data_IF_234385289796
#
_entry.id   IF_234385289796
#
_cell.length_a   1.000
_cell.length_b   1.000
_cell.length_c   1.000
_cell.angle_alpha   90.00
_cell.angle_beta   90.00
_cell.angle_gamma   90.00
#
_symmetry.space_group_name_H-M   'P 1'
#
loop_
_entity.id
_entity.type
_entity.pdbx_description
1 polymer ?
#
# COMPACT_ATOMS: atom_id res chain seq x y z
N UNK A 1 -70.32 14.54 2.62
CA UNK A 1 -69.09 15.08 2.54
C UNK A 1 -68.55 14.73 3.84
N UNK A 2 -67.68 13.63 3.92
CA UNK A 2 -66.66 13.09 4.99
C UNK A 2 -65.03 13.16 4.70
N UNK A 3 -64.61 13.82 5.74
CA UNK A 3 -63.61 14.21 5.31
C UNK A 3 -62.88 13.24 5.93
N UNK A 4 -61.34 12.65 5.72
CA UNK A 4 -60.91 11.37 6.51
C UNK A 4 -59.27 12.07 6.59
N UNK A 5 -58.73 12.23 7.55
CA UNK A 5 -57.65 12.63 8.43
C UNK A 5 -56.96 11.25 8.29
N UNK A 6 -55.62 11.60 6.81
CA UNK A 6 -54.94 10.95 7.15
C UNK A 6 -53.83 11.19 8.02
N UNK A 7 -53.25 10.41 9.40
CA UNK A 7 -52.07 10.60 10.08
C UNK A 7 -51.09 9.68 9.47
N UNK A 8 -50.34 10.71 9.14
CA UNK A 8 -48.70 10.01 8.57
C UNK A 8 -47.92 10.17 9.87
N UNK A 9 -47.87 8.36 10.29
CA UNK A 9 -46.93 8.32 11.33
C UNK A 9 -45.71 8.35 10.42
N UNK A 10 -44.42 9.30 10.86
CA UNK A 10 -43.38 9.57 10.67
C UNK A 10 -42.15 8.76 11.76
N UNK A 11 -41.68 7.73 11.14
CA UNK A 11 -40.35 7.00 11.89
C UNK A 11 -39.26 8.23 11.70
N UNK A 12 -39.21 8.50 13.03
CA UNK A 12 -38.01 9.06 13.17
C UNK A 12 -37.01 7.70 13.15
N UNK A 13 -36.05 8.29 12.27
CA UNK A 13 -34.93 6.79 12.48
C UNK A 13 -34.02 7.84 13.08
N UNK A 14 -33.78 7.04 14.90
CA UNK A 14 -32.78 7.88 15.28
C UNK A 14 -31.32 7.12 15.09
N UNK A 15 -30.79 7.99 14.27
CA UNK A 15 -29.30 7.90 14.05
C UNK A 15 -28.40 7.48 14.94
N UNK A 16 -27.94 6.61 15.55
CA UNK A 16 -26.99 5.98 16.57
C UNK A 16 -25.85 6.54 16.09
N UNK A 17 -25.03 7.41 16.16
CA UNK A 17 -23.94 8.34 16.53
C UNK A 17 -23.37 7.07 17.81
N UNK A 18 -22.72 6.14 16.82
CA UNK A 18 -21.22 5.73 17.87
C UNK A 18 -20.12 6.38 17.95
N UNK A 19 -20.29 6.73 19.17
CA UNK A 19 -18.98 7.47 19.88
C UNK A 19 -18.39 6.76 19.34
N UNK A 20 -17.17 7.53 18.41
CA UNK A 20 -15.34 7.07 18.51
C UNK A 20 -15.15 7.00 19.93
N UNK A 21 -14.10 6.21 19.53
CA UNK A 21 -13.29 5.76 20.83
C UNK A 21 -12.87 6.85 21.10
N UNK A 22 -12.17 7.52 22.52
CA UNK A 22 -11.58 8.53 22.52
C UNK A 22 -10.12 8.31 22.31
N UNK A 23 -9.27 9.36 22.13
CA UNK A 23 -7.70 9.22 21.87
C UNK A 23 -7.71 8.30 22.69
N UNK A 24 -6.04 7.58 22.63
CA UNK A 24 -5.29 7.13 23.72
C UNK A 24 -4.38 8.12 24.24
N UNK A 25 -4.13 8.25 25.28
CA UNK A 25 -2.95 9.07 26.49
C UNK A 25 -1.60 9.01 25.55
N UNK A 26 -0.88 10.28 25.62
CA UNK A 26 0.29 10.75 25.28
C UNK A 26 1.38 9.63 25.48
N UNK A 27 1.13 8.75 27.15
CA UNK A 27 2.02 7.52 27.09
C UNK A 27 1.81 6.40 26.30
N UNK A 28 0.51 6.13 26.12
CA UNK A 28 0.00 5.23 25.08
C UNK A 28 0.29 5.39 23.44
N UNK A 29 0.36 6.79 23.16
CA UNK A 29 0.29 6.82 22.35
C UNK A 29 2.37 6.21 21.40
N UNK A 30 2.90 7.21 22.59
CA UNK A 30 4.24 6.68 22.29
C UNK A 30 4.80 5.52 21.91
N UNK A 31 3.80 4.17 23.04
CA UNK A 31 4.30 3.35 22.86
C UNK A 31 3.53 2.58 21.55
N UNK A 32 2.32 2.99 21.25
CA UNK A 32 1.83 2.44 19.46
C UNK A 32 2.90 2.70 18.39
N UNK A 33 3.23 4.03 18.34
CA UNK A 33 4.48 4.24 17.88
C UNK A 33 5.19 3.72 18.03
N UNK A 34 5.93 2.95 19.53
CA UNK A 34 7.49 2.51 19.25
C UNK A 34 7.14 0.97 18.26
N UNK A 35 5.89 0.37 18.92
CA UNK A 35 5.69 -1.11 18.68
C UNK A 35 5.39 -1.35 17.62
N UNK A 36 4.89 -0.33 16.76
CA UNK A 36 4.69 -0.18 15.21
C UNK A 36 6.37 0.27 14.14
N UNK A 37 7.34 1.11 14.72
CA UNK A 37 8.45 1.31 14.29
C UNK A 37 9.38 -0.20 14.13
N UNK A 38 8.99 -0.68 15.72
CA UNK A 38 9.96 -2.09 15.84
C UNK A 38 9.36 -3.39 14.81
N UNK A 39 7.71 -3.42 14.57
CA UNK A 39 7.16 -4.37 13.46
C UNK A 39 7.64 -3.67 12.42
N UNK A 40 7.94 -2.47 11.72
CA UNK A 40 8.06 -2.25 10.41
C UNK A 40 9.59 -2.80 10.08
N UNK A 41 10.45 -2.40 11.23
CA UNK A 41 11.94 -2.60 10.93
C UNK A 41 12.16 -4.20 10.75
N UNK A 42 11.55 -4.96 11.68
CA UNK A 42 11.56 -6.44 11.13
C UNK A 42 10.75 -6.66 10.86
N UNK A 43 9.67 -6.24 9.80
CA UNK A 43 9.15 -6.86 8.47
C UNK A 43 9.88 -7.71 7.43
N UNK A 44 11.06 -7.42 7.39
CA UNK A 44 11.64 -8.38 6.40
C UNK A 44 12.37 -9.33 6.65
N UNK A 45 12.49 -9.63 8.00
CA UNK A 45 12.95 -10.69 9.01
C UNK A 45 11.87 -11.79 9.12
N UNK A 46 10.69 -11.25 9.23
CA UNK A 46 9.54 -12.18 10.09
C UNK A 46 8.94 -12.13 8.26
N UNK A 47 8.97 -11.81 7.09
CA UNK A 47 8.38 -12.94 6.11
C UNK A 47 9.32 -14.41 6.08
N UNK A 48 8.42 -15.35 6.04
CA UNK A 48 8.51 -16.88 5.53
C UNK A 48 9.19 -16.87 4.35
N UNK A 49 9.54 -18.06 3.85
CA UNK A 49 9.70 -18.46 2.27
C UNK A 49 8.13 -18.58 2.10
N UNK A 50 7.96 -18.20 0.55
CA UNK A 50 6.87 -18.26 0.07
C UNK A 50 6.84 -18.59 -1.08
N UNK A 51 5.69 -18.83 -2.13
CA UNK A 51 5.47 -18.34 -2.94
C UNK A 51 4.18 -17.79 -3.50
N UNK A 52 3.94 -16.88 -4.23
CA UNK A 52 2.72 -16.34 -4.58
C UNK A 52 2.23 -15.76 -6.11
N UNK A 53 1.50 -15.57 -6.29
CA UNK A 53 0.77 -14.84 -7.78
C UNK A 53 1.10 -13.31 -7.73
N UNK A 54 2.12 -12.38 -8.75
CA UNK A 54 1.63 -11.19 -8.96
C UNK A 54 0.77 -10.55 -9.91
N UNK A 55 0.02 -9.67 -10.12
CA UNK A 55 -0.71 -9.12 -11.00
C UNK A 55 0.02 -8.12 -11.05
N UNK A 56 0.32 -7.26 -12.26
CA UNK A 56 0.35 -5.90 -12.23
C UNK A 56 -0.12 -5.61 -13.59
N UNK A 57 -1.02 -4.44 -13.59
CA UNK A 57 -1.77 -3.67 -14.33
C UNK A 57 -1.08 -2.36 -14.58
N UNK A 58 -0.81 -1.66 -15.65
CA UNK A 58 -0.39 -0.30 -15.85
C UNK A 58 -0.60 0.35 -16.82
N UNK A 59 -1.43 1.53 -16.20
CA UNK A 59 -2.34 2.12 -17.03
C UNK A 59 -1.97 4.03 -16.99
N UNK A 60 -2.56 4.13 -18.35
CA UNK A 60 -1.93 5.97 -18.71
C UNK A 60 -3.33 6.56 -18.75
N UNK A 61 -3.59 7.40 -18.65
CA UNK A 61 -4.60 8.48 -18.75
C UNK A 61 -3.69 10.00 -19.38
N UNK A 62 -3.74 9.81 -20.70
CA UNK A 62 -2.60 11.18 -21.35
C UNK A 62 -3.04 12.44 -21.62
N UNK A 63 -4.59 12.57 -21.29
CA UNK A 63 -5.08 13.96 -21.05
C UNK A 63 -5.43 14.00 -20.08
N UNK A 64 -5.52 13.81 -18.66
CA UNK A 64 -5.63 13.63 -17.53
C UNK A 64 -6.93 13.96 -17.59
N UNK A 65 -8.08 13.22 -17.93
CA UNK A 65 -9.67 13.42 -18.27
C UNK A 65 -10.18 12.61 -17.66
N UNK A 66 -9.47 11.46 -17.03
CA UNK A 66 -10.12 10.38 -16.12
C UNK A 66 -10.59 9.33 -17.32
N UNK A 67 -10.04 9.01 -18.38
CA UNK A 67 -10.18 8.28 -19.64
C UNK A 67 -9.08 7.41 -19.93
N UNK A 68 -8.96 6.20 -18.72
CA UNK A 68 -7.48 5.08 -18.63
C UNK A 68 -7.95 4.49 -19.49
N UNK A 69 -6.58 3.95 -20.20
CA UNK A 69 -6.13 3.05 -20.79
C UNK A 69 -5.26 2.00 -20.09
N UNK A 70 -5.48 0.97 -20.16
CA UNK A 70 -4.21 0.00 -19.90
C UNK A 70 -3.65 -0.45 -20.65
N UNK A 71 -1.88 -0.11 -20.27
CA UNK A 71 -1.49 -0.61 -21.32
C UNK A 71 -0.79 -2.04 -21.59
N UNK A 72 -0.50 -2.50 -20.55
CA UNK A 72 -0.08 -3.75 -20.37
C UNK A 72 -0.33 -4.69 -18.51
N UNK A 73 -1.13 -5.65 -19.15
CA UNK A 73 -1.28 -6.85 -17.35
C UNK A 73 -0.20 -7.90 -17.95
N UNK A 74 0.92 -7.61 -16.48
CA UNK A 74 1.51 -8.67 -16.30
C UNK A 74 1.82 -9.55 -15.36
N UNK A 75 1.14 -11.09 -15.50
CA UNK A 75 1.38 -12.28 -14.22
C UNK A 75 2.58 -12.70 -14.29
N UNK A 76 2.83 -13.08 -13.05
CA UNK A 76 4.32 -13.37 -12.48
C UNK A 76 4.04 -14.37 -11.18
N UNK A 77 4.48 -15.34 -11.58
CA UNK A 77 4.63 -16.59 -10.23
C UNK A 77 6.21 -15.57 -9.35
N UNK A 78 5.72 -14.78 -8.36
CA UNK A 78 6.79 -14.68 -7.22
C UNK A 78 7.38 -15.76 -6.22
N UNK A 79 8.17 -16.07 -6.32
CA UNK A 79 8.96 -17.09 -5.42
C UNK A 79 9.94 -16.37 -4.07
N UNK A 80 9.31 -16.13 -3.27
CA UNK A 80 10.68 -16.03 -2.45
C UNK A 80 11.22 -17.13 -1.10
N UNK A 81 12.78 -17.38 -1.22
CA UNK A 81 13.27 -18.21 -0.63
C UNK A 81 14.86 -17.72 0.11
N UNK A 82 15.01 -17.85 1.06
CA UNK A 82 16.04 -17.71 1.86
C UNK A 82 16.21 -15.84 1.30
N UNK A 83 15.27 -15.37 1.88
CA UNK A 83 15.38 -14.05 1.48
C UNK A 83 15.77 -13.28 0.00
N UNK A 84 15.40 -14.23 -1.23
CA UNK A 84 15.87 -13.40 -2.43
C UNK A 84 14.73 -14.03 -3.17
N UNK A 85 14.08 -12.94 -3.96
CA UNK A 85 12.84 -12.49 -4.69
C UNK A 85 13.66 -13.50 -6.26
N UNK A 86 12.49 -14.31 -6.87
CA UNK A 86 12.75 -15.12 -7.65
C UNK A 86 11.40 -14.33 -8.55
N UNK A 87 11.84 -14.11 -9.72
CA UNK A 87 9.91 -13.56 -10.80
C UNK A 87 10.19 -14.41 -11.82
N UNK A 88 8.81 -15.36 -12.33
CA UNK A 88 8.79 -15.82 -13.30
C UNK A 88 7.50 -15.42 -13.83
N UNK A 89 7.31 -14.60 -15.01
CA UNK A 89 6.51 -14.11 -16.12
C UNK A 89 5.66 -15.03 -16.48
N UNK A 90 4.39 -15.61 -16.49
CA UNK A 90 3.21 -16.49 -16.52
C UNK A 90 2.79 -15.76 -18.02
N UNK A 91 2.21 -14.77 -17.89
CA UNK A 91 1.83 -14.47 -19.01
C UNK A 91 1.61 -12.24 -19.33
N UNK A 92 1.64 -11.88 -20.47
CA UNK A 92 1.60 -10.48 -20.70
C UNK A 92 0.45 -10.38 -21.32
N UNK A 93 -0.35 -9.36 -21.60
CA UNK A 93 -1.98 -9.35 -22.04
C UNK A 93 -2.43 -10.32 -22.40
N UNK A 94 -2.55 -11.37 -21.49
CA UNK A 94 -3.41 -12.95 -21.39
C UNK A 94 -2.32 -13.92 -22.47
N UNK A 95 -1.42 -13.40 -23.07
CA UNK A 95 -0.55 -14.37 -23.71
C UNK A 95 0.78 -14.97 -22.66
N UNK A 96 0.71 -16.43 -23.20
CA UNK A 96 1.80 -17.05 -22.32
C UNK A 96 3.18 -16.11 -22.50
N UNK A 97 4.03 -16.04 -21.71
CA UNK A 97 5.68 -15.14 -21.77
C UNK A 97 6.33 -16.86 -22.33
N UNK A 98 6.70 -16.26 -23.01
CA UNK A 98 8.21 -17.52 -24.07
C UNK A 98 9.14 -16.64 -23.31
N UNK A 99 9.71 -17.04 -22.08
CA UNK A 99 11.44 -16.49 -21.78
C UNK A 99 11.48 -16.00 -20.45
N UNK A 100 12.60 -16.22 -19.53
CA UNK A 100 12.84 -15.27 -18.60
C UNK A 100 12.95 -14.09 -18.29
N UNK A 101 12.45 -12.80 -19.59
CA UNK A 101 12.73 -11.58 -19.48
C UNK A 101 11.51 -10.66 -18.97
N UNK A 102 11.67 -10.51 -17.79
CA UNK A 102 10.85 -9.80 -16.86
C UNK A 102 10.81 -8.35 -17.54
N UNK A 103 9.74 -7.80 -18.23
CA UNK A 103 8.91 -6.79 -18.14
C UNK A 103 9.63 -5.65 -17.32
N UNK A 104 10.19 -4.57 -17.57
CA UNK A 104 11.01 -3.27 -17.56
C UNK A 104 10.06 -2.89 -16.35
N UNK A 105 10.43 -2.01 -15.08
CA UNK A 105 9.33 -1.09 -14.24
C UNK A 105 8.18 -1.77 -13.61
N UNK A 106 8.41 -3.10 -13.32
CA UNK A 106 7.72 -4.00 -12.33
C UNK A 106 7.89 -3.54 -11.18
N UNK A 107 7.03 -3.60 -10.20
CA UNK A 107 7.38 -3.54 -8.64
C UNK A 107 7.73 -5.18 -8.18
N UNK A 108 8.54 -5.12 -6.95
CA UNK A 108 8.96 -5.90 -6.01
C UNK A 108 8.64 -6.61 -4.92
N UNK A 109 8.30 -7.34 -4.32
CA UNK A 109 7.82 -7.48 -3.34
C UNK A 109 8.36 -6.67 -2.00
N UNK A 110 9.91 -6.85 -2.15
CA UNK A 110 10.94 -6.05 -1.42
C UNK A 110 10.25 -4.08 -1.08
N UNK A 111 9.86 -4.14 -2.03
CA UNK A 111 9.31 -2.24 -2.08
C UNK A 111 8.23 -2.12 -1.16
N UNK A 112 7.75 -3.12 -0.92
CA UNK A 112 6.50 -3.41 0.15
C UNK A 112 7.36 -2.79 1.95
N UNK A 113 8.55 -3.60 1.85
CA UNK A 113 9.93 -3.32 3.20
C UNK A 113 10.02 -2.16 2.82
N UNK A 114 10.76 -1.17 1.58
CA UNK A 114 11.22 -0.22 1.57
C UNK A 114 9.98 0.86 1.86
N UNK A 115 8.78 1.10 1.64
CA UNK A 115 7.68 1.94 2.09
C UNK A 115 7.81 2.07 3.73
N UNK A 116 8.21 0.96 4.25
CA UNK A 116 8.46 0.85 6.16
C UNK A 116 9.68 1.56 6.44
N UNK A 117 10.94 1.40 5.41
CA UNK A 117 12.30 1.99 5.70
C UNK A 117 12.23 2.94 6.01
N UNK A 118 11.52 4.03 4.72
CA UNK A 118 11.38 5.08 4.19
C UNK A 118 10.90 6.02 5.85
N UNK A 119 9.91 5.59 6.30
CA UNK A 119 9.40 6.05 7.57
C UNK A 119 9.80 5.90 8.52
N UNK A 120 10.15 4.28 8.58
CA UNK A 120 10.81 4.15 9.86
C UNK A 120 12.28 3.91 10.38
N UNK A 121 12.65 3.83 9.59
CA UNK A 121 14.53 4.25 9.22
C UNK A 121 14.86 4.71 10.39
N UNK A 122 15.46 5.05 11.47
CA UNK A 122 16.23 6.17 12.59
C UNK A 122 16.65 7.30 11.19
N UNK A 123 17.56 7.34 10.23
CA UNK A 123 18.08 7.89 9.32
C UNK A 123 16.72 9.25 8.68
N UNK A 124 15.75 8.60 8.40
CA UNK A 124 14.34 9.14 8.08
C UNK A 124 13.90 10.53 8.74
N UNK A 125 14.55 9.91 9.93
CA UNK A 125 13.95 11.24 11.45
C UNK A 125 12.61 11.53 10.97
N UNK A 126 11.90 10.93 11.03
CA UNK A 126 10.41 10.94 10.25
C UNK A 126 9.51 11.74 11.44
N UNK A 127 8.68 12.75 11.71
CA UNK A 127 7.80 13.03 12.36
C UNK A 127 6.78 11.88 12.50
N UNK A 128 6.36 11.55 13.69
CA UNK A 128 5.19 10.77 13.95
C UNK A 128 4.48 11.17 14.64
N UNK A 129 2.91 11.41 14.26
CA UNK A 129 2.04 11.27 15.46
C UNK A 129 0.86 10.56 15.56
N UNK A 130 0.19 9.94 16.55
CA UNK A 130 -1.27 9.55 16.81
C UNK A 130 -2.02 10.79 15.66
N UNK A 131 -2.69 10.10 14.96
CA UNK A 131 -4.54 10.89 14.53
C UNK A 131 -5.74 10.27 14.97
N UNK A 132 -5.67 9.53 14.42
CA UNK A 132 -7.09 9.11 14.59
C UNK A 132 -7.72 7.67 14.97
N UNK A 133 -8.72 6.54 15.17
CA UNK A 133 -8.99 5.65 15.29
C UNK A 133 -9.52 5.77 13.96
N UNK A 134 -9.52 4.43 13.08
CA UNK A 134 -10.21 3.98 11.98
C UNK A 134 -10.33 2.39 11.89
N UNK A 135 -11.34 1.77 10.83
CA UNK A 135 -11.69 0.21 10.93
C UNK A 135 -10.82 0.19 9.76
N UNK A 136 -10.19 -0.86 8.86
CA UNK A 136 -9.57 -0.94 7.56
C UNK A 136 -9.70 -2.63 7.44
N UNK A 137 -10.70 -3.46 6.42
CA UNK A 137 -10.93 -4.63 6.22
C UNK A 137 -11.04 -5.81 7.95
N UNK A 138 -12.46 -5.11 8.53
CA UNK A 138 -12.73 -5.17 9.89
C UNK A 138 -11.60 -5.58 11.17
N UNK A 139 -10.58 -4.89 10.60
CA UNK A 139 -9.27 -4.72 11.59
C UNK A 139 -9.67 -3.26 12.39
N UNK A 140 -9.52 -2.89 14.25
CA UNK A 140 -9.67 -1.85 14.12
C UNK A 140 -8.27 -1.22 14.30
N UNK A 141 -7.72 0.28 13.54
CA UNK A 141 -6.76 0.13 13.65
C UNK A 141 -6.47 2.10 14.12
N UNK A 142 -4.81 2.03 14.67
CA UNK A 142 -4.21 3.48 14.69
C UNK A 142 -3.87 3.90 13.65
N UNK A 143 -4.16 5.32 13.21
CA UNK A 143 -4.36 5.54 12.11
C UNK A 143 -2.74 6.56 12.32
N UNK A 144 -1.57 6.62 12.02
CA UNK A 144 -0.44 7.24 12.76
C UNK A 144 -0.09 8.43 11.31
N UNK A 145 -0.09 9.33 11.31
CA UNK A 145 0.64 10.49 10.64
C UNK A 145 2.10 10.88 10.45
N UNK A 146 2.39 10.94 9.17
CA UNK A 146 4.11 10.76 9.50
C UNK A 146 4.35 12.22 8.24
N UNK A 147 5.42 12.27 8.60
CA UNK A 147 5.96 13.67 7.78
C UNK A 147 7.70 13.20 7.92
N UNK A 148 8.21 12.91 6.49
CA UNK A 148 9.87 13.12 6.48
C UNK A 148 10.57 14.08 5.14
N UNK A 149 11.42 15.19 5.64
CA UNK A 149 11.73 15.82 5.34
C UNK A 149 12.94 15.36 3.89
N UNK A 150 13.15 16.49 2.69
CA UNK A 150 13.88 15.60 1.70
C UNK A 150 15.22 15.45 1.78
N UNK A 151 16.28 16.24 2.59
CA UNK A 151 17.09 15.72 3.80
C UNK A 151 17.61 14.67 4.07
N UNK A 152 16.29 13.66 4.76
CA UNK A 152 16.02 12.70 5.17
C UNK A 152 15.39 11.50 4.67
N UNK A 153 15.19 11.99 3.27
CA UNK A 153 14.37 10.86 2.58
C UNK A 153 15.26 9.83 1.62
N UNK A 154 14.76 8.80 1.72
CA UNK A 154 15.32 7.85 0.55
C UNK A 154 14.31 7.75 -0.42
N UNK A 155 13.00 8.57 -0.48
CA UNK A 155 12.17 8.55 -1.83
C UNK A 155 12.81 9.64 -2.97
N UNK A 156 13.31 8.41 -4.01
CA UNK A 156 13.75 9.53 -5.41
C UNK A 156 12.75 9.04 -6.16
N UNK A 157 12.72 9.90 -7.01
CA UNK A 157 11.98 10.02 -8.35
C UNK A 157 12.84 10.13 -9.64
N UNK A 158 12.85 9.29 -10.67
CA UNK A 158 13.49 9.34 -11.39
C UNK A 158 12.48 9.30 -12.93
N UNK A 159 12.79 10.20 -13.90
CA UNK A 159 12.30 10.04 -15.27
C UNK A 159 13.19 10.00 -16.05
N UNK A 160 13.10 9.10 -17.37
CA UNK A 160 13.85 8.80 -18.21
C UNK A 160 15.43 8.74 -17.99
N UNK A 161 16.41 9.87 -18.35
CA UNK A 161 17.73 9.69 -18.20
C UNK A 161 17.88 11.04 -17.88
N UNK A 162 17.51 11.50 -17.21
CA UNK A 162 17.51 13.14 -16.86
C UNK A 162 17.43 12.61 -14.89
N UNK A 163 17.92 13.48 -14.56
CA UNK A 163 18.86 13.66 -12.60
C UNK A 163 17.89 13.38 -12.06
N UNK A 164 17.76 12.04 -10.99
CA UNK A 164 16.87 12.08 -10.28
C UNK A 164 16.38 12.99 -8.95
N UNK A 165 15.57 12.75 -8.47
CA UNK A 165 14.61 13.61 -6.88
C UNK A 165 14.89 13.33 -6.28
N UNK A 166 15.39 13.81 -5.24
CA UNK A 166 14.87 13.01 -3.70
C UNK A 166 14.20 14.16 -3.20
N UNK A 167 12.38 13.68 -3.01
CA UNK A 167 11.50 14.26 -2.80
C UNK A 167 11.30 14.22 -1.07
N UNK A 168 10.88 14.96 -0.28
CA UNK A 168 10.05 14.49 0.63
C UNK A 168 8.61 14.02 0.71
N UNK A 169 8.70 13.25 1.61
CA UNK A 169 7.28 12.61 1.59
C UNK A 169 6.69 12.78 3.22
N UNK A 170 5.31 12.68 2.99
CA UNK A 170 4.19 12.62 3.87
C UNK A 170 2.55 11.36 3.93
N UNK A 171 1.92 11.63 4.87
CA UNK A 171 1.09 10.23 4.61
C UNK A 171 0.35 9.87 5.70
N UNK A 172 0.06 8.63 5.76
CA UNK A 172 -0.77 7.63 7.18
C UNK A 172 -0.40 6.72 7.02
N UNK A 173 0.16 6.07 8.41
CA UNK A 173 0.58 4.51 8.64
C UNK A 173 -0.80 4.00 9.11
N UNK A 174 -1.56 2.61 8.96
CA UNK A 174 -2.50 2.25 10.09
C UNK A 174 -2.12 1.31 10.27
N UNK A 175 -2.44 1.20 11.57
CA UNK A 175 -1.72 0.06 12.34
C UNK A 175 -2.56 -0.59 13.04
N UNK A 176 -2.63 -1.80 13.05
CA UNK A 176 -3.80 -2.62 13.83
C UNK A 176 -3.79 -2.86 15.58
N UNK A 177 -4.92 -2.42 15.52
CA UNK A 177 -4.72 -2.57 17.34
C UNK A 177 -4.53 -3.60 18.29
N UNK A 178 -4.18 -4.76 17.42
CA UNK A 178 -4.33 -5.47 18.53
C UNK A 178 -3.16 -6.54 18.24
N UNK A 179 -2.40 -6.39 17.51
CA UNK A 179 -1.17 -7.24 16.45
C UNK A 179 -0.05 -5.65 16.80
N UNK A 180 0.14 -4.70 16.62
CA UNK A 180 0.44 -3.42 16.21
C UNK A 180 1.14 -3.83 14.61
N UNK A 181 0.64 -4.33 14.30
CA UNK A 181 1.15 -5.08 12.75
C UNK A 181 0.68 -3.59 11.87
N UNK A 182 1.47 -3.18 10.31
CA UNK A 182 0.82 -2.54 9.59
C UNK A 182 -0.10 -2.75 8.52
N UNK A 183 -0.81 -2.64 8.86
CA UNK A 183 -1.79 -3.19 7.12
C UNK A 183 -1.95 -2.05 6.16
N UNK A 184 -1.61 -0.64 6.23
CA UNK A 184 -1.82 0.15 5.09
C UNK A 184 -0.68 1.32 5.31
N UNK A 185 -0.02 1.98 4.50
CA UNK A 185 0.49 2.97 4.15
C UNK A 185 0.25 3.55 2.97
N UNK A 186 0.26 5.04 3.04
CA UNK A 186 -0.17 5.73 2.05
C UNK A 186 0.91 6.92 2.31
N UNK A 187 1.86 7.24 0.67
CA UNK A 187 2.61 7.75 1.11
C UNK A 187 2.60 8.89 0.01
N UNK A 188 2.99 10.52 0.10
CA UNK A 188 2.70 11.55 -1.10
C UNK A 188 3.92 12.06 -1.39
N UNK A 189 4.64 12.37 -1.86
CA UNK A 189 5.84 13.20 -2.72
C UNK A 189 5.23 14.63 -2.48
N UNK A 190 6.63 15.18 -1.87
CA UNK A 190 6.21 16.68 -1.61
C UNK A 190 7.70 17.15 -2.07
N UNK A 191 8.17 18.65 -2.56
CA UNK A 191 9.25 19.51 -2.62
C UNK A 191 10.20 18.86 -3.41
N UNK A 192 8.75 18.33 -4.50
CA UNK A 192 9.24 18.22 -5.93
C UNK A 192 10.01 19.44 -6.80
N UNK A 193 11.05 19.59 -6.77
CA UNK A 193 11.09 20.74 -8.19
C UNK A 193 9.91 21.56 -8.96
N UNK A 194 9.72 22.40 -9.47
CA UNK A 194 8.57 23.03 -10.31
C UNK A 194 9.02 22.79 -11.75
N UNK A 195 10.48 22.23 -11.92
CA UNK A 195 11.04 22.30 -13.48
C UNK A 195 11.04 20.56 -13.78
N UNK A 196 11.55 20.53 -12.87
CA UNK A 196 10.76 18.39 -12.93
C UNK A 196 9.85 18.20 -13.17
N UNK A 197 9.89 16.82 -14.71
CA UNK A 197 8.62 16.38 -15.20
C UNK A 197 7.54 15.80 -14.44
N UNK A 198 7.73 15.45 -13.40
CA UNK A 198 7.05 14.21 -12.40
C UNK A 198 6.27 15.25 -11.38
N UNK A 199 5.32 15.73 -11.10
CA UNK A 199 4.78 17.04 -10.53
C UNK A 199 3.66 16.16 -9.57
N UNK A 200 3.87 15.06 -9.58
CA UNK A 200 2.71 14.61 -8.46
C UNK A 200 2.97 13.00 -8.46
N UNK A 201 3.17 12.43 -7.31
CA UNK A 201 3.80 10.84 -7.11
C UNK A 201 3.35 11.13 -5.70
N UNK A 202 2.32 9.27 -5.70
CA UNK A 202 1.93 8.85 -4.40
C UNK A 202 1.79 7.22 -4.09
N UNK A 203 1.73 6.52 -3.20
CA UNK A 203 1.85 4.98 -3.30
C UNK A 203 0.38 4.98 -1.93
N UNK A 204 -0.20 4.05 -2.13
CA UNK A 204 -0.99 3.50 -1.52
C UNK A 204 -0.48 1.61 -1.25
N UNK A 205 0.44 1.58 -0.26
CA UNK A 205 0.55 -0.02 0.05
C UNK A 205 -0.48 -0.37 1.00
N UNK A 206 -0.90 -1.95 0.81
CA UNK A 206 -1.88 -2.34 1.51
C UNK A 206 -1.17 -3.66 1.83
N UNK A 207 -1.36 -4.44 3.33
CA UNK A 207 -0.64 -5.42 3.65
C UNK A 207 -1.89 -6.62 4.62
N UNK A 208 -1.66 -7.92 4.30
CA UNK A 208 -2.50 -8.62 4.70
C UNK A 208 -2.19 -9.99 5.76
N UNK A 209 -3.02 -10.22 6.74
CA UNK A 209 -2.39 -11.40 7.15
C UNK A 209 -2.62 -12.36 6.22
N UNK A 210 -1.91 -13.39 5.62
CA UNK A 210 -1.82 -14.42 5.24
C UNK A 210 -1.14 -15.97 5.42
N UNK A 211 -2.10 -16.93 5.53
CA UNK A 211 -1.76 -17.70 6.20
C UNK A 211 -1.01 -18.75 5.14
N UNK A 212 0.21 -19.24 5.09
CA UNK A 212 1.30 -19.37 4.54
C UNK A 212 1.63 -20.97 5.78
N UNK A 213 1.55 -22.39 4.95
CA UNK A 213 1.31 -23.51 5.94
C UNK A 213 0.63 -23.27 7.46
N UNK A 214 1.01 -23.29 8.42
CA UNK A 214 0.41 -23.70 9.73
C UNK A 214 0.03 -22.02 10.47
N UNK A 215 0.95 -20.47 9.85
CA UNK A 215 1.15 -19.90 10.71
C UNK A 215 0.56 -18.71 9.73
N UNK A 216 -0.09 -17.64 10.39
CA UNK A 216 -0.25 -16.30 9.90
C UNK A 216 0.94 -15.54 9.75
N UNK A 217 0.94 -14.83 8.65
CA UNK A 217 2.21 -13.59 8.11
C UNK A 217 1.86 -12.76 7.55
N UNK A 218 2.00 -11.17 8.29
CA UNK A 218 1.78 -10.18 7.25
C UNK A 218 2.41 -9.96 6.30
N UNK A 219 2.13 -9.87 5.01
CA UNK A 219 2.76 -9.66 3.62
C UNK A 219 2.12 -9.03 3.02
N UNK A 220 2.15 -8.52 1.61
CA UNK A 220 2.11 -7.57 0.49
C UNK A 220 0.71 -7.80 -0.03
N UNK A 221 -0.47 -6.80 -0.05
CA UNK A 221 -1.72 -7.81 -0.57
C UNK A 221 -2.01 -7.11 -1.79
N UNK A 222 -1.53 -5.65 -1.85
CA UNK A 222 -1.74 -4.52 -3.31
C UNK A 222 -1.14 -3.29 -2.60
N UNK A 223 -0.72 -3.11 -4.20
CA UNK A 223 -0.29 -1.53 -4.24
C UNK A 223 -0.66 -0.80 -5.39
N UNK A 224 -1.33 0.81 -5.37
CA UNK A 224 -1.38 1.77 -5.87
C UNK A 224 -0.50 2.43 -5.81
N UNK A 225 0.48 2.87 -7.51
CA UNK A 225 1.14 4.30 -7.26
C UNK A 225 0.67 4.54 -8.40
N UNK A 226 0.47 5.99 -8.18
CA UNK A 226 0.19 7.19 -9.10
C UNK A 226 0.91 8.18 -9.16
N UNK A 227 1.28 8.68 -10.64
CA UNK A 227 1.96 9.90 -11.37
C UNK A 227 1.49 10.51 -11.87
N UNK A 228 1.98 11.74 -11.99
CA UNK A 228 1.21 12.95 -12.73
C UNK A 228 2.37 13.53 -13.56
N UNK A 229 2.89 13.46 -14.95
CA UNK A 229 3.60 14.04 -15.62
C UNK A 229 2.78 14.75 -16.53
N UNK A 230 2.97 16.34 -16.38
CA UNK A 230 2.28 17.52 -17.34
C UNK A 230 0.84 17.08 -17.11
N UNK A 231 0.10 17.01 -18.16
CA UNK A 231 -1.69 16.19 -18.43
C UNK A 231 -1.40 14.89 -17.83
N UNK A 232 -0.23 14.09 -18.19
CA UNK A 232 -0.17 12.51 -18.50
C UNK A 232 -0.67 12.03 -16.91
N UNK A 233 -1.96 11.25 -16.34
CA UNK A 233 -1.65 10.80 -15.32
C UNK A 233 -1.24 9.04 -15.19
N UNK A 234 -0.63 8.22 -14.75
CA UNK A 234 -0.15 7.19 -15.11
C UNK A 234 -0.52 6.51 -13.44
N UNK A 235 -1.20 4.82 -13.45
CA UNK A 235 -1.03 4.59 -12.38
C UNK A 235 -0.90 2.96 -12.68
N UNK A 236 -0.21 2.70 -11.48
CA UNK A 236 0.50 1.04 -11.52
C UNK A 236 -0.29 0.39 -10.27
N UNK A 237 -1.21 -0.73 -10.74
CA UNK A 237 -1.43 -1.32 -9.81
C UNK A 237 -1.19 -2.59 -9.42
N UNK A 238 -0.53 -2.90 -8.30
CA UNK A 238 -0.28 -4.36 -8.18
C UNK A 238 -0.99 -5.32 -7.03
N UNK A 239 -1.28 -6.20 -7.41
CA UNK A 239 -1.77 -7.77 -6.69
C UNK A 239 -0.98 -9.09 -6.39
N UNK A 240 -1.36 -9.24 -4.65
CA UNK A 240 -0.50 -10.33 -4.50
C UNK A 240 -1.58 -11.14 -3.99
N UNK A 241 -1.63 -12.55 -4.48
CA UNK A 241 -2.85 -13.79 -4.54
C UNK A 241 -1.76 -14.99 -4.01
N UNK A 242 -2.46 -15.68 -3.49
CA UNK A 242 -2.49 -17.35 -3.41
C UNK A 242 -0.97 -17.61 -2.87
N UNK A 243 -0.64 -17.04 -1.67
CA UNK A 243 0.41 -17.20 -0.73
C UNK A 243 0.25 -18.86 -0.36
N UNK A 244 1.68 -19.44 -0.60
CA UNK A 244 1.83 -20.67 0.10
C UNK A 244 3.01 -21.02 0.33
N UNK A 245 3.33 -22.58 0.99
CA UNK A 245 4.79 -22.61 1.51
C UNK A 245 5.69 -23.21 -0.21
N UNK A 246 6.61 -22.73 -0.07
CA UNK A 246 7.48 -23.19 -1.39
C UNK A 246 7.06 -25.18 -1.42
N UNK A 247 6.93 -25.48 -2.88
CA UNK A 247 6.81 -26.80 -2.79
C UNK A 247 5.27 -27.83 -2.54
N UNK A 248 4.48 -26.51 -2.24
CA UNK A 248 3.04 -26.96 -2.34
C UNK A 248 2.71 -26.98 -3.01
N UNK A 249 1.84 -28.04 -3.76
CA UNK A 249 0.89 -27.83 -5.09
C UNK A 249 -0.13 -26.86 -4.66
N UNK A 250 -0.30 -25.96 -6.35
CA UNK A 250 -1.52 -24.86 -6.69
C UNK A 250 -2.55 -26.21 -6.16
N UNK A 251 -3.45 -26.01 -5.73
CA UNK A 251 -4.84 -27.14 -5.13
C UNK A 251 -5.38 -26.25 -7.14
N UNK A 252 -5.98 -27.52 -8.14
CA UNK A 252 -6.60 -27.11 -8.64
C UNK A 252 -7.97 -26.86 -8.32
N UNK A 253 -8.59 -25.32 -8.93
CA UNK A 253 -9.68 -25.67 -9.05
C UNK A 253 -10.34 -25.52 -10.54
#
# INVERSE_FOLDING_TARGET
>A
MKLSIILGAGLAAAAIMLAQPLPPDDASQKKIIADATAKALAYVNDLPDFVCRQVTRRNEDPKGTNQWKTMDTVNEQLTLLNRKEEYRTLSVNGKKASGENRPGGLLRSSDFANYLSWIFDPKAKAEISWSQWDALRGHRVHVLGFRVKPENSQFVISKGKGQPVTAGIFGVVSVDSESGSILKVGIIATDVPASFPVQGSAIEANYEFAKIGDHYFVVPLKADLHSKEGKMLVWTEVEYHDYRKPGAETASK
#
